data_IF_598303320989
#
_entry.id   IF_598303320989
#
_cell.length_a   1.000
_cell.length_b   1.000
_cell.length_c   1.000
_cell.angle_alpha   90.00
_cell.angle_beta   90.00
_cell.angle_gamma   90.00
#
_symmetry.space_group_name_H-M   'P 1'
#
loop_
_entity.id
_entity.type
_entity.pdbx_description
1 polymer ?
#
# COMPACT_ATOMS: atom_id res chain seq x y z
N UNK A 1 -4.69 46.88 41.21
CA UNK A 1 -3.19 46.29 41.49
C UNK A 1 -3.16 45.13 42.59
N UNK A 2 -3.71 45.25 43.61
CA UNK A 2 -3.82 44.02 44.64
C UNK A 2 -4.52 43.10 44.77
N UNK A 3 -5.47 43.06 44.45
CA UNK A 3 -6.87 42.12 43.30
C UNK A 3 -6.79 41.31 42.58
N UNK A 4 -5.84 41.62 41.58
CA UNK A 4 -5.52 40.95 40.65
C UNK A 4 -4.23 40.23 40.92
N UNK A 5 -3.06 40.63 41.95
CA UNK A 5 -1.83 40.07 42.51
C UNK A 5 -2.69 38.57 43.20
N UNK A 6 -3.83 38.66 43.69
CA UNK A 6 -4.79 37.62 44.58
C UNK A 6 -5.52 36.76 43.77
N UNK A 7 -5.93 36.73 42.38
CA UNK A 7 -5.87 35.93 41.71
C UNK A 7 -5.52 35.12 40.79
N UNK A 8 -4.06 36.13 40.25
CA UNK A 8 -3.54 35.09 39.31
C UNK A 8 -3.26 33.40 40.00
N UNK A 9 -2.33 33.29 41.15
CA UNK A 9 -2.56 31.67 41.57
C UNK A 9 -3.57 31.13 41.28
N UNK A 10 -4.97 31.33 41.69
CA UNK A 10 -5.65 30.65 41.62
C UNK A 10 -6.58 30.65 39.81
N UNK A 11 -5.92 31.59 39.26
CA UNK A 11 -6.05 31.25 37.43
C UNK A 11 -4.98 30.44 37.17
N UNK A 12 -3.48 30.67 37.52
CA UNK A 12 -2.61 29.22 37.21
C UNK A 12 -3.28 28.01 37.72
N UNK A 13 -3.44 28.12 39.02
CA UNK A 13 -3.84 26.36 39.56
C UNK A 13 -5.51 26.12 38.86
N UNK A 14 -6.34 26.95 38.21
CA UNK A 14 -7.61 26.42 37.59
C UNK A 14 -7.03 26.06 35.97
N UNK A 15 -6.16 26.63 35.37
CA UNK A 15 -4.87 26.03 34.58
C UNK A 15 -4.54 24.83 34.50
N UNK A 16 -3.75 24.40 35.29
CA UNK A 16 -3.23 23.53 35.57
C UNK A 16 -4.11 22.29 36.07
N UNK A 17 -5.12 22.55 36.64
CA UNK A 17 -6.59 21.58 36.66
C UNK A 17 -6.86 21.28 35.24
N UNK A 18 -7.40 22.60 34.73
CA UNK A 18 -7.91 22.29 33.18
C UNK A 18 -6.85 21.19 32.36
N UNK A 19 -5.33 21.42 32.20
CA UNK A 19 -4.57 21.09 31.60
C UNK A 19 -4.70 19.63 31.93
N UNK A 20 -4.32 19.75 33.27
CA UNK A 20 -4.54 17.53 33.79
C UNK A 20 -5.75 16.84 33.26
N UNK A 21 -6.92 17.87 33.80
CA UNK A 21 -7.92 17.08 33.17
C UNK A 21 -8.21 16.81 31.51
N UNK A 22 -7.70 17.77 30.47
CA UNK A 22 -7.43 17.99 29.00
C UNK A 22 -6.38 16.20 29.28
N UNK A 23 -5.27 16.10 29.94
CA UNK A 23 -4.61 14.94 29.59
C UNK A 23 -5.46 13.58 30.16
N UNK A 24 -6.06 13.50 31.32
CA UNK A 24 -6.62 12.63 32.27
C UNK A 24 -7.87 12.09 31.67
N UNK A 25 -8.70 12.72 30.78
CA UNK A 25 -9.31 12.77 29.53
C UNK A 25 -9.56 12.70 28.35
N UNK A 26 -8.79 13.42 27.94
CA UNK A 26 -8.19 12.66 26.69
C UNK A 26 -8.18 11.22 26.60
N UNK A 27 -9.10 10.93 25.84
CA UNK A 27 -9.25 9.35 24.95
C UNK A 27 -8.07 9.44 24.30
N UNK A 28 -7.06 8.60 24.60
CA UNK A 28 -6.35 8.06 23.44
C UNK A 28 -7.14 7.91 22.34
N UNK A 29 -7.30 9.14 21.30
CA UNK A 29 -7.73 8.74 19.93
C UNK A 29 -6.46 8.10 19.26
N UNK A 30 -6.03 7.00 19.63
CA UNK A 30 -5.78 6.25 18.41
C UNK A 30 -6.97 6.13 17.14
N UNK A 31 -6.43 7.22 16.39
CA UNK A 31 -7.21 6.94 15.03
C UNK A 31 -6.99 4.87 15.39
N UNK A 32 -8.15 4.44 15.06
CA UNK A 32 -8.37 2.77 14.63
C UNK A 32 -7.89 3.31 13.48
N UNK A 33 -6.91 2.76 12.47
CA UNK A 33 -6.55 2.41 11.42
C UNK A 33 -6.82 0.59 12.11
N UNK A 34 -7.83 0.31 11.40
CA UNK A 34 -7.88 -1.00 11.62
C UNK A 34 -7.02 -1.79 11.69
N UNK A 35 -6.83 -3.19 12.45
CA UNK A 35 -5.85 -3.97 12.71
C UNK A 35 -4.45 -3.75 11.54
N UNK A 36 -3.98 -3.47 11.65
CA UNK A 36 -2.13 -3.50 11.20
C UNK A 36 -2.04 -4.88 10.25
N UNK A 37 -3.04 -4.98 8.42
CA UNK A 37 -2.55 -6.25 8.15
C UNK A 37 -1.28 -5.96 7.50
N UNK A 38 -0.20 -6.80 8.13
CA UNK A 38 1.15 -6.78 7.65
C UNK A 38 0.74 -7.86 6.28
N UNK A 39 0.39 -7.10 5.21
CA UNK A 39 0.65 -7.81 3.47
C UNK A 39 2.11 -8.00 3.02
N UNK A 40 2.38 -9.07 2.99
CA UNK A 40 3.90 -8.92 2.09
C UNK A 40 3.25 -8.62 0.88
N UNK A 41 3.39 -7.86 0.12
CA UNK A 41 3.03 -7.72 -1.64
C UNK A 41 4.08 -8.61 -2.19
N UNK A 42 3.36 -9.35 -3.68
CA UNK A 42 4.24 -10.00 -4.30
C UNK A 42 3.90 -11.07 -4.98
N UNK A 43 4.65 -11.35 -5.97
CA UNK A 43 5.64 -11.13 -6.66
C UNK A 43 5.53 -9.16 -7.19
N UNK A 44 6.71 -8.69 -6.93
CA UNK A 44 7.07 -7.33 -7.93
C UNK A 44 7.38 -7.56 -9.44
N UNK A 45 7.24 -6.83 -10.67
CA UNK A 45 7.54 -6.91 -11.67
C UNK A 45 8.73 -8.05 -11.83
N UNK A 46 10.26 -7.70 -11.19
CA UNK A 46 10.78 -8.18 -11.52
C UNK A 46 11.20 -9.68 -10.92
N UNK A 47 10.54 -10.21 -9.61
CA UNK A 47 9.79 -11.25 -9.25
C UNK A 47 10.30 -11.54 -7.77
N UNK A 48 10.22 -10.68 -7.26
CA UNK A 48 10.98 -10.77 -5.65
C UNK A 48 9.28 -10.83 -4.99
N UNK A 49 9.25 -12.11 -4.57
CA UNK A 49 8.06 -12.18 -3.44
C UNK A 49 8.74 -11.89 -2.00
N UNK A 50 7.28 -11.74 -0.87
CA UNK A 50 7.61 -11.18 0.29
C UNK A 50 6.97 -12.11 1.69
N UNK A 51 7.49 -12.88 2.52
CA UNK A 51 7.01 -13.44 3.46
C UNK A 51 7.11 -12.81 5.04
N UNK A 52 6.64 -12.98 5.96
CA UNK A 52 6.68 -12.29 7.39
C UNK A 52 6.58 -13.59 8.36
N UNK A 53 7.34 -13.55 9.80
CA UNK A 53 7.00 -14.50 10.29
C UNK A 53 7.54 -14.48 11.66
N UNK A 54 7.47 -15.38 12.29
CA UNK A 54 7.63 -14.90 14.24
C UNK A 54 9.50 -16.13 14.42
N UNK A 55 9.72 -16.80 13.34
CA UNK A 55 11.13 -17.11 13.71
C UNK A 55 12.23 -16.71 14.02
N UNK A 56 13.07 -16.34 14.42
CA UNK A 56 14.22 -15.57 14.57
C UNK A 56 15.71 -16.26 15.31
N UNK A 57 16.78 -16.17 14.82
CA UNK A 57 18.41 -16.17 15.07
C UNK A 57 18.36 -15.13 14.71
N UNK A 58 18.78 -13.96 15.75
CA UNK A 58 19.76 -12.86 15.65
C UNK A 58 21.09 -13.43 15.38
N UNK A 59 21.87 -12.49 15.05
CA UNK A 59 23.31 -12.51 14.74
C UNK A 59 23.70 -11.32 14.62
N UNK A 60 24.51 -10.93 16.62
CA UNK A 60 25.01 -9.97 16.23
C UNK A 60 25.98 -9.27 16.11
N UNK A 61 25.96 -8.11 15.14
CA UNK A 61 27.43 -7.84 14.38
C UNK A 61 28.14 -6.84 15.26
N UNK A 62 29.37 -7.24 15.04
CA UNK A 62 30.59 -6.57 16.00
C UNK A 62 31.25 -5.80 15.40
N UNK A 63 31.48 -5.73 14.25
CA UNK A 63 31.74 -4.69 13.33
C UNK A 63 31.84 -3.23 13.26
N UNK A 64 32.16 -2.11 14.00
CA UNK A 64 31.03 -1.18 13.96
C UNK A 64 31.98 -0.16 12.56
N UNK A 65 30.93 0.64 12.08
CA UNK A 65 31.30 0.92 10.10
C UNK A 65 32.21 2.44 10.93
N UNK A 66 31.89 2.84 11.78
CA UNK A 66 32.66 3.97 12.89
C UNK A 66 32.02 5.53 11.90
N UNK A 67 30.47 4.95 11.92
CA UNK A 67 29.25 6.16 11.85
C UNK A 67 29.04 6.55 12.40
N UNK A 68 29.22 7.96 13.25
CA UNK A 68 29.04 8.67 13.77
C UNK A 68 28.33 9.40 14.09
N UNK A 69 27.67 9.94 12.65
CA UNK A 69 26.74 11.24 12.05
C UNK A 69 25.42 11.15 12.10
N UNK A 70 24.64 12.22 12.04
CA UNK A 70 23.02 12.35 11.55
C UNK A 70 23.48 12.76 10.23
N UNK A 71 22.61 11.70 9.06
CA UNK A 71 22.30 11.82 7.72
C UNK A 71 23.93 11.32 7.26
N UNK A 72 24.31 10.46 7.77
CA UNK A 72 25.71 9.52 7.40
C UNK A 72 25.41 8.39 6.44
N UNK A 73 26.21 8.38 5.64
CA UNK A 73 26.35 6.90 4.80
C UNK A 73 28.42 6.52 5.16
N UNK A 74 27.58 5.07 5.30
CA UNK A 74 28.80 4.31 5.49
C UNK A 74 29.12 3.38 4.13
N UNK A 75 30.70 3.14 3.67
CA UNK A 75 30.73 2.57 2.21
C UNK A 75 31.12 1.08 2.88
N UNK A 76 30.80 -0.01 2.67
CA UNK A 76 31.39 -1.36 2.91
C UNK A 76 31.16 -2.33 1.56
N UNK A 77 32.26 -3.28 1.48
CA UNK A 77 32.41 -3.69 0.19
C UNK A 77 32.15 -5.43 0.75
N UNK A 78 31.21 -5.62 -0.04
CA UNK A 78 30.46 -6.84 0.40
C UNK A 78 31.59 -8.20 0.02
N UNK A 79 31.35 -9.58 1.10
CA UNK A 79 32.41 -10.47 1.03
C UNK A 79 32.01 -11.64 -0.12
N UNK A 80 31.24 -11.02 -0.57
CA UNK A 80 30.14 -12.19 -2.09
C UNK A 80 29.63 -10.75 -3.17
N UNK A 81 29.52 -11.12 -4.11
CA UNK A 81 29.04 -10.63 -5.32
C UNK A 81 27.03 -10.57 -5.27
N UNK A 82 26.50 -10.06 -4.89
CA UNK A 82 25.20 -9.86 -4.30
C UNK A 82 24.67 -9.52 -5.45
N UNK A 83 23.57 -10.33 -6.25
CA UNK A 83 22.66 -9.63 -7.48
C UNK A 83 21.19 -9.07 -6.51
N UNK A 84 21.14 -8.11 -6.93
CA UNK A 84 19.60 -7.11 -6.93
C UNK A 84 18.98 -6.97 -7.52
N UNK A 85 17.65 -7.03 -7.90
CA UNK A 85 17.57 -6.78 -9.16
C UNK A 85 17.90 -6.90 -10.24
N UNK A 86 18.64 -7.87 -10.60
CA UNK A 86 19.55 -8.62 -11.81
C UNK A 86 20.70 -7.46 -12.00
N UNK A 87 21.04 -6.93 -11.41
CA UNK A 87 22.87 -6.05 -10.91
C UNK A 87 23.40 -6.70 -10.16
N UNK A 88 24.52 -7.03 -10.25
CA UNK A 88 25.62 -7.27 -9.71
C UNK A 88 26.15 -6.49 -8.83
N UNK A 89 26.08 -6.83 -7.56
CA UNK A 89 27.40 -5.14 -6.64
C UNK A 89 28.19 -6.34 -5.77
N UNK A 90 29.16 -5.64 -5.49
CA UNK A 90 30.02 -5.97 -4.79
C UNK A 90 30.72 -5.00 -3.83
N UNK A 91 30.24 -3.89 -3.58
CA UNK A 91 29.88 -2.71 -2.20
C UNK A 91 28.43 -2.26 -1.94
N UNK A 92 27.98 -2.04 -0.60
CA UNK A 92 26.61 -1.56 -0.04
C UNK A 92 26.85 0.13 0.10
N UNK A 93 26.18 0.93 0.12
CA UNK A 93 26.57 2.16 1.11
C UNK A 93 24.97 2.24 2.39
N UNK A 94 25.14 1.66 3.43
CA UNK A 94 24.91 2.13 4.41
C UNK A 94 24.57 3.33 5.27
N UNK A 95 23.29 4.01 5.55
CA UNK A 95 22.79 5.53 6.16
C UNK A 95 22.99 5.02 7.63
N UNK A 96 23.00 5.92 8.32
CA UNK A 96 22.53 6.40 9.75
C UNK A 96 21.16 5.68 9.72
N UNK A 97 20.19 6.53 8.00
CA UNK A 97 18.79 6.69 8.53
C UNK A 97 18.39 5.07 7.93
N UNK A 98 18.76 4.03 8.57
CA UNK A 98 18.14 2.54 8.09
C UNK A 98 18.01 2.27 7.13
N UNK A 99 18.80 2.58 5.96
CA UNK A 99 18.69 1.81 4.87
C UNK A 99 20.11 1.71 4.35
N UNK A 100 20.29 0.78 3.13
CA UNK A 100 21.53 0.85 2.31
C UNK A 100 21.05 0.70 0.77
N UNK A 101 21.84 1.51 0.34
CA UNK A 101 21.64 1.34 -1.56
C UNK A 101 22.74 1.17 -1.81
N UNK A 102 22.31 0.42 -3.05
CA UNK A 102 23.45 -0.08 -4.36
C UNK A 102 23.38 0.65 -4.93
N UNK A 103 24.75 0.68 -5.51
CA UNK A 103 25.21 2.36 -6.13
C UNK A 103 24.62 3.62 -5.90
N UNK A 104 23.81 4.11 -5.01
CA UNK A 104 23.51 4.98 -4.66
C UNK A 104 24.26 5.86 -3.50
N UNK A 105 24.25 6.85 -2.72
CA UNK A 105 24.84 7.05 -1.42
C UNK A 105 24.12 8.54 -1.05
N UNK A 106 22.49 8.23 -1.13
CA UNK A 106 21.95 9.92 -0.39
C UNK A 106 21.55 9.39 0.90
N UNK A 107 21.79 10.47 1.85
CA UNK A 107 21.86 10.50 3.12
C UNK A 107 20.73 11.14 3.57
N UNK A 108 19.64 11.27 2.58
CA UNK A 108 18.14 11.94 2.66
C UNK A 108 17.43 11.01 4.29
N UNK A 109 16.95 12.06 5.04
CA UNK A 109 16.19 11.32 6.56
C UNK A 109 15.17 11.07 5.83
N UNK A 110 14.27 12.08 5.18
CA UNK A 110 12.54 11.99 5.24
C UNK A 110 12.20 10.98 4.39
N UNK A 111 11.45 9.66 5.24
CA UNK A 111 11.38 8.81 4.13
C UNK A 111 9.96 8.81 3.50
N UNK A 112 9.41 8.20 2.44
CA UNK A 112 9.03 8.38 1.65
C UNK A 112 8.21 6.65 0.95
N UNK A 113 6.93 6.83 1.31
CA UNK A 113 6.31 5.63 0.57
C UNK A 113 6.73 5.75 -0.63
N UNK A 114 6.70 4.18 -1.06
CA UNK A 114 7.43 3.16 -2.28
C UNK A 114 5.89 2.43 -2.90
N UNK A 115 5.26 3.17 -3.04
CA UNK A 115 3.59 3.50 -3.25
C UNK A 115 3.33 2.97 -5.02
N UNK A 116 3.61 2.16 -5.65
CA UNK A 116 3.59 1.25 -6.85
C UNK A 116 5.16 1.93 -7.82
N UNK A 117 5.72 2.66 -7.36
CA UNK A 117 7.12 2.98 -7.47
C UNK A 117 8.23 3.20 -6.89
N UNK A 118 9.39 3.31 -7.09
CA UNK A 118 10.68 3.89 -5.76
C UNK A 118 10.55 4.77 -5.70
N UNK A 119 11.38 5.22 -4.24
CA UNK A 119 11.26 7.16 -3.92
C UNK A 119 12.29 7.29 -4.93
N UNK A 120 12.14 8.88 -5.69
CA UNK A 120 13.16 9.27 -6.39
C UNK A 120 14.85 9.13 -5.56
N UNK A 121 16.16 9.24 -6.81
CA UNK A 121 16.91 9.57 -5.81
C UNK A 121 17.98 9.04 -5.06
N UNK A 122 16.75 7.74 -4.57
CA UNK A 122 17.71 6.55 -3.61
C UNK A 122 18.52 5.18 -3.87
N UNK A 123 18.33 5.43 -5.97
CA UNK A 123 18.76 4.31 -6.25
C UNK A 123 17.92 2.72 -5.97
N UNK A 124 18.75 1.69 -6.55
CA UNK A 124 18.52 0.69 -5.53
C UNK A 124 18.56 0.80 -3.82
N UNK A 125 17.78 0.10 -3.32
CA UNK A 125 17.83 0.34 -2.08
C UNK A 125 16.77 -0.84 -1.73
N UNK A 126 17.23 -0.84 -0.25
CA UNK A 126 17.23 -1.78 0.92
C UNK A 126 16.78 -1.03 2.31
N UNK A 127 15.26 -0.90 2.34
CA UNK A 127 15.10 -0.42 3.57
C UNK A 127 14.50 -1.08 4.65
N UNK A 128 15.27 -1.60 5.57
CA UNK A 128 15.04 -2.26 6.44
C UNK A 128 13.77 -1.59 7.35
N UNK A 129 13.92 -0.02 7.58
CA UNK A 129 13.45 0.67 8.42
C UNK A 129 14.02 1.77 8.31
N UNK A 130 13.61 2.66 7.02
CA UNK A 130 14.51 3.91 7.01
C UNK A 130 13.00 4.88 7.37
N UNK A 131 13.97 5.92 8.17
CA UNK A 131 13.35 7.22 8.77
C UNK A 131 14.58 8.06 9.42
N UNK A 132 14.32 9.17 10.17
CA UNK A 132 15.14 9.95 10.87
C UNK A 132 15.76 9.29 11.87
N UNK A 133 17.40 8.62 12.11
CA UNK A 133 18.02 7.94 13.32
C UNK A 133 19.34 8.72 12.68
N UNK A 134 19.70 9.12 14.22
CA UNK A 134 20.99 9.36 14.63
C UNK A 134 21.52 8.40 15.53
N UNK A 135 23.10 9.09 14.69
CA UNK A 135 24.40 8.03 15.40
C UNK A 135 25.10 8.77 16.04
N UNK A 136 24.96 10.24 16.15
CA UNK A 136 25.65 11.44 17.01
C UNK A 136 26.19 10.75 18.37
N UNK A 137 25.22 10.17 19.08
CA UNK A 137 25.38 10.05 20.44
C UNK A 137 24.87 8.69 21.07
N UNK A 138 24.06 7.94 20.23
CA UNK A 138 24.35 6.18 21.19
C UNK A 138 23.98 5.48 20.07
N UNK A 139 24.02 4.09 20.16
CA UNK A 139 24.13 3.13 19.14
C UNK A 139 25.14 3.22 17.62
N UNK A 140 25.22 1.34 17.37
CA UNK A 140 26.58 1.18 16.37
C UNK A 140 25.47 0.89 14.82
N UNK A 141 26.31 1.16 13.84
CA UNK A 141 26.27 1.08 12.76
C UNK A 141 27.50 -0.23 12.50
N UNK A 142 26.94 -1.58 12.50
CA UNK A 142 27.99 -2.74 12.78
C UNK A 142 27.64 -3.63 11.60
N UNK A 143 28.68 -4.50 11.38
CA UNK A 143 28.35 -5.43 10.28
C UNK A 143 28.47 -6.97 10.86
N UNK A 144 29.08 -8.02 10.04
CA UNK A 144 29.46 -9.34 10.20
C UNK A 144 29.57 -9.92 9.01
N UNK A 145 29.83 -11.03 8.88
CA UNK A 145 29.96 -12.27 8.12
C UNK A 145 30.22 -13.65 8.63
N UNK A 146 28.53 -14.21 8.67
CA UNK A 146 28.68 -15.72 9.28
C UNK A 146 28.62 -16.71 8.15
N UNK A 147 28.87 -17.93 8.24
CA UNK A 147 29.43 -18.78 7.20
C UNK A 147 30.00 -19.41 6.98
N UNK A 148 30.99 -19.87 5.87
CA UNK A 148 32.10 -20.21 5.01
C UNK A 148 31.43 -19.95 3.36
N UNK A 149 31.95 -19.57 2.47
CA UNK A 149 31.52 -19.61 1.23
C UNK A 149 30.82 -21.10 0.29
N UNK A 150 30.26 -21.36 -0.42
CA UNK A 150 29.50 -20.45 -0.84
C UNK A 150 28.06 -20.24 -0.01
N UNK A 151 27.97 -20.53 1.66
CA UNK A 151 26.85 -20.24 2.15
C UNK A 151 27.19 -18.96 2.90
N UNK A 152 28.00 -18.13 2.55
CA UNK A 152 28.17 -16.93 3.50
C UNK A 152 26.57 -16.05 3.73
N UNK A 153 26.42 -15.34 4.55
CA UNK A 153 25.62 -14.11 5.20
C UNK A 153 26.63 -12.82 5.68
N UNK A 154 25.98 -12.22 4.84
CA UNK A 154 26.32 -10.91 5.24
C UNK A 154 25.15 -10.15 6.58
N UNK A 155 25.66 -9.85 7.86
CA UNK A 155 24.83 -9.01 8.06
C UNK A 155 25.26 -7.65 8.30
N UNK A 156 23.93 -6.90 8.33
CA UNK A 156 24.51 -5.52 8.79
C UNK A 156 23.21 -4.35 9.76
N UNK A 157 23.49 -4.38 10.67
CA UNK A 157 22.81 -3.98 12.12
C UNK A 157 22.87 -2.46 12.42
N UNK A 158 21.51 -1.92 12.98
CA UNK A 158 21.76 -0.88 13.53
C UNK A 158 21.15 -1.12 14.54
N UNK A 159 22.17 -0.94 15.49
CA UNK A 159 21.99 -1.66 17.32
C UNK A 159 21.87 -0.12 18.15
N UNK A 160 20.61 -0.47 18.96
CA UNK A 160 20.69 0.82 19.82
C UNK A 160 20.69 2.36 19.35
N UNK A 161 20.07 2.66 18.07
CA UNK A 161 19.98 4.25 17.71
C UNK A 161 18.82 4.55 17.76
N UNK A 162 19.08 5.91 18.34
CA UNK A 162 18.03 6.69 18.43
C UNK A 162 17.26 7.03 17.24
N UNK A 163 16.32 8.06 17.75
CA UNK A 163 15.31 8.85 16.61
C UNK A 163 16.15 10.35 16.92
N UNK A 164 16.11 10.54 15.61
CA UNK A 164 16.34 12.32 15.80
C UNK A 164 15.81 13.16 16.35
N UNK A 165 16.56 13.46 17.86
CA UNK A 165 15.53 14.52 18.82
C UNK A 165 15.30 13.68 19.96
N UNK A 166 15.26 12.64 19.92
CA UNK A 166 14.90 12.18 21.12
C UNK A 166 15.95 10.28 21.48
N UNK A 167 17.18 10.96 22.09
CA UNK A 167 17.58 10.21 22.51
C UNK A 167 17.39 8.56 23.26
N UNK A 168 15.88 8.70 23.97
CA UNK A 168 15.39 7.59 24.80
C UNK A 168 14.38 6.59 23.60
N UNK A 169 14.43 7.11 22.87
CA UNK A 169 13.41 6.52 21.36
C UNK A 169 14.10 5.72 20.80
N UNK A 170 14.34 4.41 20.84
CA UNK A 170 15.76 3.62 20.05
C UNK A 170 15.27 2.28 19.48
N UNK A 171 15.84 1.64 18.60
CA UNK A 171 15.27 0.78 17.67
C UNK A 171 17.00 -0.36 17.62
N UNK A 172 16.82 -1.50 17.49
CA UNK A 172 17.52 -2.58 16.83
C UNK A 172 16.82 -3.36 16.07
N UNK A 173 17.12 -3.49 14.72
CA UNK A 173 17.17 -4.24 13.73
C UNK A 173 18.23 -4.47 12.66
N UNK A 174 18.26 -5.45 11.69
CA UNK A 174 18.96 -6.13 11.15
C UNK A 174 18.94 -6.37 9.58
N UNK A 175 19.53 -6.23 8.97
CA UNK A 175 19.67 -6.79 7.58
C UNK A 175 20.29 -8.39 7.24
N UNK A 176 20.06 -9.32 6.74
CA UNK A 176 20.80 -10.49 6.17
C UNK A 176 20.87 -10.24 4.70
N UNK A 177 22.04 -10.68 4.13
CA UNK A 177 21.92 -10.66 2.59
C UNK A 177 22.80 -12.33 2.42
N UNK A 178 22.13 -13.51 1.61
CA UNK A 178 22.33 -14.26 1.71
C UNK A 178 23.18 -14.89 0.32
N UNK A 179 24.21 -15.45 0.62
CA UNK A 179 25.37 -15.48 -0.71
C UNK A 179 24.70 -16.33 -2.05
N UNK A 180 24.48 -17.92 -1.54
CA UNK A 180 24.20 -18.53 -2.66
C UNK A 180 22.48 -18.50 -2.54
N UNK A 181 21.33 -18.15 -1.97
CA UNK A 181 19.98 -18.01 -2.74
C UNK A 181 20.36 -16.12 -2.96
N UNK A 182 20.94 -15.21 -2.29
CA UNK A 182 20.41 -13.82 -3.05
C UNK A 182 19.30 -13.33 -2.59
N UNK A 183 18.62 -13.86 -1.37
CA UNK A 183 17.50 -13.54 -0.50
C UNK A 183 18.11 -12.16 0.55
N UNK A 184 16.93 -11.57 0.84
CA UNK A 184 17.36 -10.65 1.93
C UNK A 184 16.34 -11.04 2.80
N UNK A 185 17.01 -10.41 4.50
CA UNK A 185 16.01 -10.80 5.31
C UNK A 185 15.79 -9.86 6.65
N UNK A 186 14.81 -8.96 6.55
CA UNK A 186 14.75 -8.18 8.00
C UNK A 186 14.46 -8.69 9.30
N UNK A 187 14.99 -7.70 9.97
CA UNK A 187 15.03 -8.68 11.50
C UNK A 187 14.64 -7.67 12.70
N UNK A 188 13.51 -7.81 13.51
CA UNK A 188 13.63 -6.84 14.34
C UNK A 188 13.79 -7.47 15.66
N UNK A 189 14.65 -7.01 16.60
CA UNK A 189 15.03 -7.08 17.88
C UNK A 189 14.04 -6.15 18.60
N UNK A 190 14.81 -5.15 18.62
CA UNK A 190 13.33 -4.30 19.45
C UNK A 190 13.15 -2.87 18.87
N UNK A 191 11.62 -2.92 18.36
CA UNK A 191 11.53 -1.78 17.43
C UNK A 191 10.10 -1.31 18.18
N UNK A 192 9.77 -1.52 19.40
CA UNK A 192 8.79 -0.99 20.28
C UNK A 192 9.26 0.31 20.98
N UNK A 193 9.18 1.77 20.42
CA UNK A 193 8.93 3.07 20.60
C UNK A 193 8.20 3.28 21.50
N UNK A 194 8.64 4.79 22.33
CA UNK A 194 8.13 5.01 24.04
C UNK A 194 6.04 5.01 23.71
N UNK A 195 5.75 5.46 22.26
CA UNK A 195 4.77 5.63 21.97
C UNK A 195 3.93 4.31 21.33
N UNK A 196 4.89 3.19 21.18
CA UNK A 196 4.15 1.89 20.45
C UNK A 196 4.29 2.10 19.15
N UNK A 197 5.30 2.94 18.61
CA UNK A 197 6.04 3.14 17.25
C UNK A 197 6.48 2.26 16.06
N UNK A 198 5.87 0.98 16.41
CA UNK A 198 6.57 -0.33 15.93
C UNK A 198 6.43 0.01 13.96
N UNK A 199 7.64 1.05 13.42
CA UNK A 199 6.86 1.40 11.97
C UNK A 199 6.08 2.38 11.70
N UNK A 200 5.86 3.34 12.42
CA UNK A 200 4.38 4.07 12.44
C UNK A 200 5.13 5.54 11.91
N UNK A 201 6.34 6.13 11.39
CA UNK A 201 7.13 6.25 10.62
C UNK A 201 8.06 6.36 10.18
N UNK A 202 7.92 4.76 9.58
CA UNK A 202 9.16 4.76 9.03
C UNK A 202 8.70 3.72 7.42
N UNK A 203 9.69 3.71 6.66
CA UNK A 203 9.76 2.76 5.05
C UNK A 203 10.14 1.63 4.94
N UNK A 204 9.56 0.65 5.24
CA UNK A 204 10.15 -0.91 5.03
C UNK A 204 9.81 -1.61 3.98
N UNK A 205 10.78 -1.86 3.01
CA UNK A 205 10.77 -2.61 1.64
C UNK A 205 11.81 -2.55 0.72
N UNK A 206 12.09 -2.70 -0.55
CA UNK A 206 12.62 -3.06 -1.42
C UNK A 206 12.97 -2.22 -2.98
N UNK A 207 13.28 -1.34 -3.32
CA UNK A 207 13.20 -0.54 -4.69
C UNK A 207 14.50 -0.98 -5.68
N UNK A 208 14.48 -0.83 -6.93
CA UNK A 208 15.10 -0.72 -8.15
C UNK A 208 14.50 0.31 -8.50
N UNK A 209 15.56 1.83 -8.44
CA UNK A 209 15.07 3.15 -9.42
C UNK A 209 15.10 2.98 -10.68
N UNK A 210 16.09 1.95 -10.55
CA UNK A 210 16.86 1.75 -12.08
C UNK A 210 15.81 0.86 -13.28
N UNK A 211 15.17 0.54 -12.36
CA UNK A 211 14.20 -0.52 -13.12
C UNK A 211 12.40 0.20 -12.92
N UNK A 212 12.57 1.21 -12.09
CA UNK A 212 10.89 1.65 -11.96
C UNK A 212 10.09 0.52 -10.82
N UNK A 213 10.71 -0.10 -9.91
CA UNK A 213 10.53 -1.36 -9.23
C UNK A 213 10.40 -1.00 -8.11
N UNK A 214 9.24 -1.12 -7.18
CA UNK A 214 9.53 -1.73 -5.69
C UNK A 214 8.58 -2.50 -4.95
N UNK A 215 8.70 -2.63 -3.79
CA UNK A 215 7.96 -3.58 -3.11
C UNK A 215 8.29 -3.36 -1.62
N UNK A 216 6.87 -3.08 -1.53
CA UNK A 216 6.78 -2.07 -0.02
C UNK A 216 6.10 -3.29 1.24
N UNK A 217 6.15 -3.35 2.07
CA UNK A 217 5.98 -4.25 3.36
C UNK A 217 5.04 -2.81 4.13
N UNK A 218 5.86 -2.20 4.75
CA UNK A 218 5.36 -0.86 5.20
C UNK A 218 5.16 0.49 4.85
N UNK A 219 4.39 1.33 5.10
CA UNK A 219 5.23 2.84 5.13
C UNK A 219 4.35 3.58 6.31
N UNK A 220 4.77 4.45 7.02
CA UNK A 220 3.92 5.06 8.26
C UNK A 220 3.09 4.59 8.76
N UNK A 221 3.41 3.29 9.19
CA UNK A 221 2.16 2.14 9.85
C UNK A 221 3.10 1.11 11.22
N UNK A 222 2.48 0.99 12.18
CA UNK A 222 3.22 0.12 12.98
C UNK A 222 2.81 -1.70 12.39
N UNK A 223 3.67 -1.72 11.71
CA UNK A 223 3.59 -3.00 11.26
C UNK A 223 4.42 -4.19 11.47
N UNK A 224 5.46 -3.57 12.02
CA UNK A 224 6.27 -4.60 12.52
C UNK A 224 6.06 -4.49 14.23
N UNK A 225 6.99 -5.78 14.66
CA UNK A 225 6.83 -5.98 16.06
C UNK A 225 8.16 -6.93 16.65
N UNK A 226 8.80 -6.56 17.82
CA UNK A 226 9.35 -7.16 18.55
C UNK A 226 9.38 -9.00 18.31
N UNK A 227 11.02 -9.29 17.85
CA UNK A 227 11.23 -10.90 17.59
C UNK A 227 10.46 -11.35 16.27
N UNK A 228 10.04 -10.16 15.31
CA UNK A 228 10.01 -10.41 13.73
C UNK A 228 10.75 -10.49 12.98
N UNK A 229 10.22 -11.19 11.85
CA UNK A 229 10.89 -11.46 10.31
C UNK A 229 10.43 -10.61 9.08
N UNK A 230 10.63 -10.27 8.33
CA UNK A 230 10.48 -10.49 7.00
C UNK A 230 11.48 -10.38 5.65
N UNK A 231 10.91 -11.62 5.03
CA UNK A 231 11.63 -12.45 3.84
C UNK A 231 11.59 -11.73 2.44
N UNK A 232 12.74 -11.18 1.70
CA UNK A 232 12.46 -11.06 0.02
C UNK A 232 13.78 -11.83 -0.24
N UNK A 233 12.37 -13.02 -1.16
CA UNK A 233 13.13 -14.06 -1.88
C UNK A 233 13.30 -13.35 -3.28
N UNK A 234 14.87 -13.41 -3.63
CA UNK A 234 14.94 -13.30 -5.31
C UNK A 234 14.40 -14.43 -6.12
N UNK A 235 13.97 -14.51 -7.16
CA UNK A 235 13.13 -15.11 -8.03
C UNK A 235 14.34 -16.19 -8.86
N UNK A 236 14.48 -17.84 -8.78
CA UNK A 236 14.87 -18.15 -9.82
C UNK A 236 15.48 -17.65 -11.03
N UNK A 237 13.65 -17.19 -11.69
CA UNK A 237 14.28 -16.23 -13.16
C UNK A 237 13.37 -15.03 -12.87
N UNK A 238 14.03 -13.86 -12.66
CA UNK A 238 14.02 -12.43 -13.31
C UNK A 238 12.82 -12.88 -14.47
N UNK A 239 12.06 -11.52 -14.70
CA UNK A 239 11.03 -11.50 -15.52
C UNK A 239 11.59 -10.92 -17.13
N UNK A 240 11.24 -11.89 -17.95
CA UNK A 240 12.48 -11.54 -18.97
C UNK A 240 11.78 -10.11 -19.61
N UNK A 241 10.57 -9.69 -19.20
CA UNK A 241 10.07 -8.65 -20.37
C UNK A 241 10.90 -7.13 -19.77
N UNK A 242 11.31 -7.22 -18.66
CA UNK A 242 11.79 -5.67 -18.05
C UNK A 242 12.95 -5.12 -19.26
N UNK A 243 12.29 -4.06 -19.50
CA UNK A 243 13.34 -2.97 -20.44
C UNK A 243 12.86 -2.80 -22.10
N UNK A 244 12.03 -4.25 -22.55
CA UNK A 244 11.59 -4.07 -23.71
C UNK A 244 10.89 -2.75 -24.13
N UNK A 245 10.13 -1.90 -23.19
CA UNK A 245 9.46 -0.81 -24.59
C UNK A 245 10.69 0.41 -24.60
N UNK A 246 10.65 0.08 -25.70
CA UNK A 246 10.85 1.50 -26.63
C UNK A 246 11.36 1.48 -27.93
N UNK A 247 12.33 0.16 -28.52
CA UNK A 247 12.75 -0.14 -29.58
C UNK A 247 12.12 -0.90 -30.67
N UNK A 248 11.96 0.08 -31.43
CA UNK A 248 11.45 -0.55 -33.20
C UNK A 248 10.14 -0.51 -33.40
N UNK A 249 9.15 0.30 -33.57
CA UNK A 249 7.54 0.44 -34.34
C UNK A 249 7.92 1.45 -35.40
N UNK A 250 8.48 1.63 -36.55
CA UNK A 250 8.28 2.55 -37.55
C UNK A 250 7.05 2.26 -38.29
N UNK A 251 6.20 3.80 -38.03
CA UNK A 251 5.31 3.84 -38.61
C UNK A 251 5.41 3.45 -39.84
N UNK A 252 4.48 2.34 -40.13
CA UNK A 252 4.43 2.86 -42.45
C UNK A 252 2.65 2.66 -42.15
N UNK A 253 2.84 4.03 -42.79
CA UNK A 253 0.99 4.15 -43.14
C UNK A 253 0.67 3.47 -44.39
N UNK A 254 -0.74 2.84 -44.80
CA UNK A 254 -1.20 2.58 -45.84
C UNK A 254 -2.98 2.80 -45.79
N UNK A 255 -3.58 3.59 -46.37
CA UNK A 255 -5.27 3.41 -45.91
C UNK A 255 -5.60 2.50 -46.95
N UNK A 256 -6.82 1.79 -46.41
CA UNK A 256 -8.20 1.94 -47.60
C UNK A 256 -9.19 0.87 -46.42
N UNK A 257 -10.84 1.27 -46.45
CA UNK A 257 -11.93 1.18 -46.00
C UNK A 257 -12.92 -0.56 -46.32
N UNK A 258 -13.16 -0.31 -44.75
CA UNK A 258 -14.75 -0.89 -44.65
C UNK A 258 -15.13 -2.56 -44.67
N UNK A 259 -15.38 -2.91 -43.77
CA UNK A 259 -16.98 -4.40 -43.88
C UNK A 259 -16.17 -5.27 -43.62
N UNK A 260 -15.87 -6.41 -42.59
CA UNK A 260 -16.71 -6.55 -41.61
C UNK A 260 -16.10 -6.40 -40.37
N UNK A 261 -16.60 -6.60 -39.13
CA UNK A 261 -15.33 -6.81 -37.68
C UNK A 261 -15.45 -8.01 -37.42
N UNK A 262 -14.48 -8.66 -37.62
CA UNK A 262 -14.01 -9.87 -36.69
C UNK A 262 -13.58 -9.04 -35.11
N UNK A 263 -14.79 -9.22 -34.02
CA UNK A 263 -14.00 -8.83 -32.80
C UNK A 263 -12.50 -10.05 -32.50
N UNK A 264 -12.14 -8.61 -32.03
CA UNK A 264 -10.43 -8.95 -31.88
C UNK A 264 -10.29 -8.26 -30.65
N UNK A 265 -11.30 -8.24 -29.75
CA UNK A 265 -10.40 -8.29 -28.26
C UNK A 265 -10.29 -9.27 -27.64
N UNK A 266 -8.25 -9.17 -28.18
CA UNK A 266 -7.50 -10.09 -27.53
C UNK A 266 -6.79 -9.55 -26.68
N UNK A 267 -7.38 -9.02 -25.41
CA UNK A 267 -6.88 -8.46 -24.37
C UNK A 267 -7.77 -8.45 -23.32
N UNK A 268 -7.24 -9.82 -22.20
CA UNK A 268 -7.77 -10.18 -21.07
C UNK A 268 -9.31 -10.28 -21.31
N UNK A 269 -9.51 -11.64 -21.73
CA UNK A 269 -10.78 -12.35 -21.71
C UNK A 269 -11.92 -12.61 -20.69
N UNK A 270 -12.53 -11.81 -20.52
CA UNK A 270 -13.44 -12.32 -19.52
C UNK A 270 -13.74 -14.04 -19.23
N UNK A 271 -13.89 -14.11 -20.58
CA UNK A 271 -13.90 -15.93 -20.47
C UNK A 271 -12.82 -16.37 -19.91
N UNK A 272 -11.74 -16.17 -20.28
CA UNK A 272 -10.27 -16.68 -19.60
C UNK A 272 -10.34 -16.47 -18.44
N UNK A 273 -10.82 -14.98 -17.51
CA UNK A 273 -11.30 -14.85 -16.38
C UNK A 273 -12.29 -15.75 -15.54
N UNK A 274 -13.15 -16.22 -16.32
CA UNK A 274 -14.26 -16.93 -15.86
C UNK A 274 -13.60 -18.42 -15.67
N UNK A 275 -13.50 -19.01 -16.96
CA UNK A 275 -12.40 -19.87 -16.91
C UNK A 275 -11.56 -20.27 -15.67
N UNK A 276 -10.73 -19.22 -15.55
CA UNK A 276 -9.70 -19.71 -14.46
C UNK A 276 -10.07 -19.74 -13.13
N UNK A 277 -11.47 -18.55 -12.75
CA UNK A 277 -12.20 -18.79 -11.56
C UNK A 277 -12.78 -20.00 -11.35
N UNK A 278 -13.54 -20.67 -12.50
CA UNK A 278 -14.41 -21.69 -12.07
C UNK A 278 -13.32 -23.46 -12.01
N UNK A 279 -11.54 -22.89 -12.45
CA UNK A 279 -10.90 -24.07 -12.32
C UNK A 279 -10.09 -23.85 -10.83
N UNK A 280 -9.79 -22.90 -10.35
CA UNK A 280 -8.93 -22.14 -8.99
C UNK A 280 -9.81 -21.78 -8.44
N UNK A 281 -10.60 -20.76 -8.42
CA UNK A 281 -11.55 -20.26 -7.57
C UNK A 281 -10.92 -18.76 -6.94
N UNK A 282 -11.11 -18.04 -5.86
CA UNK A 282 -10.23 -16.87 -5.32
C UNK A 282 -9.15 -16.97 -5.83
N UNK A 283 -8.15 -18.00 -6.07
CA UNK A 283 -6.81 -18.24 -6.16
C UNK A 283 -6.11 -17.85 -8.03
N UNK A 284 -7.18 -17.38 -8.43
CA UNK A 284 -7.29 -17.19 -9.94
C UNK A 284 -6.78 -15.45 -10.27
N UNK A 285 -7.44 -14.81 -8.86
CA UNK A 285 -7.41 -13.27 -9.04
C UNK A 285 -5.80 -12.58 -8.83
N UNK A 286 -5.16 -13.29 -7.66
CA UNK A 286 -3.66 -12.96 -7.84
C UNK A 286 -2.98 -13.25 -9.20
N UNK A 287 -2.60 -14.28 -9.67
CA UNK A 287 -2.88 -14.79 -11.00
C UNK A 287 -2.71 -14.04 -12.30
N UNK A 288 -4.24 -13.60 -12.19
CA UNK A 288 -4.81 -12.82 -13.33
C UNK A 288 -4.54 -11.43 -13.26
N UNK A 289 -4.36 -10.65 -11.82
CA UNK A 289 -4.18 -9.76 -11.76
C UNK A 289 -2.78 -9.30 -11.98
N UNK A 290 -1.45 -10.19 -11.79
CA UNK A 290 -0.54 -9.95 -12.27
C UNK A 290 -0.61 -9.98 -13.85
N UNK A 291 -1.33 -11.01 -14.52
CA UNK A 291 -1.43 -11.16 -16.12
C UNK A 291 -2.37 -9.16 -16.26
N UNK A 292 -2.98 -8.66 -15.87
CA UNK A 292 -3.82 -7.34 -16.10
C UNK A 292 -2.61 -6.55 -15.89
N UNK A 293 -1.98 -6.44 -14.83
CA UNK A 293 -1.13 -5.28 -15.00
C UNK A 293 -0.08 -5.55 -16.06
N UNK A 294 0.37 -7.00 -16.20
CA UNK A 294 1.08 -6.90 -17.28
C UNK A 294 0.40 -6.68 -18.81
N UNK A 295 -0.52 -6.74 -18.82
CA UNK A 295 -1.34 -6.28 -20.26
C UNK A 295 -0.85 -4.95 -21.27
N UNK A 296 -0.47 -4.65 -21.89
CA UNK A 296 -0.40 -3.50 -23.06
C UNK A 296 -1.77 -2.92 -23.59
N UNK A 297 -2.42 -1.82 -22.74
CA UNK A 297 -1.90 -1.14 -22.37
C UNK A 297 -2.15 -1.08 -20.65
N UNK A 298 -1.31 -0.81 -19.53
CA UNK A 298 -1.53 -1.12 -17.95
C UNK A 298 -2.89 -0.86 -17.58
N UNK A 299 -3.38 -1.72 -16.69
CA UNK A 299 -4.54 -0.60 -16.47
C UNK A 299 -4.76 -1.42 -15.08
N UNK A 300 -4.95 -0.59 -13.67
CA UNK A 300 -5.79 -1.30 -12.63
C UNK A 300 -6.44 -1.55 -11.79
N UNK A 301 -6.58 -3.07 -11.37
CA UNK A 301 -7.35 -3.47 -11.52
C UNK A 301 -7.64 -3.87 -9.63
N UNK A 302 -9.21 -3.88 -9.52
CA UNK A 302 -9.50 -4.07 -7.84
C UNK A 302 -10.58 -5.07 -7.66
N UNK A 303 -10.79 -5.85 -6.55
CA UNK A 303 -11.83 -6.64 -6.84
C UNK A 303 -12.35 -6.36 -5.24
N UNK A 304 -13.16 -7.43 -5.51
CA UNK A 304 -14.37 -7.06 -3.58
C UNK A 304 -15.21 -8.50 -3.88
N UNK A 305 -14.83 -9.61 -2.71
CA UNK A 305 -16.07 -10.38 -3.11
C UNK A 305 -17.24 -9.81 -1.83
N UNK A 306 -18.53 -10.15 -2.69
CA UNK A 306 -19.42 -10.02 -1.67
C UNK A 306 -20.99 -10.43 -2.36
N UNK A 307 -21.75 -10.81 -1.59
CA UNK A 307 -23.37 -10.96 -2.16
C UNK A 307 -24.00 -9.85 -2.61
N UNK A 308 -23.93 -9.31 -3.81
CA UNK A 308 -24.64 -8.62 -4.30
C UNK A 308 -25.82 -8.79 -4.58
N UNK A 309 -26.23 -10.42 -5.39
CA UNK A 309 -27.65 -10.78 -5.96
C UNK A 309 -28.23 -11.52 -5.02
N UNK A 310 -27.65 -11.31 -3.04
CA UNK A 310 -28.37 -12.10 -2.59
C UNK A 310 -29.07 -12.98 -1.86
N UNK A 311 -28.25 -13.89 -3.23
CA UNK A 311 -28.63 -15.45 -3.48
C UNK A 311 -28.27 -16.02 -2.56
N UNK A 312 -26.92 -16.10 -1.82
CA UNK A 312 -26.00 -16.47 -0.28
C UNK A 312 -24.77 -16.91 -0.77
N UNK A 313 -24.73 -16.80 -1.55
CA UNK A 313 -23.25 -16.75 -2.37
C UNK A 313 -22.28 -15.50 -2.80
N UNK A 314 -21.24 -15.45 -2.52
CA UNK A 314 -20.26 -14.20 -3.39
C UNK A 314 -20.23 -14.09 -4.24
N UNK A 315 -20.85 -12.96 -4.75
CA UNK A 315 -19.91 -12.48 -6.09
C UNK A 315 -18.82 -11.85 -6.14
N UNK A 316 -18.10 -11.67 -7.54
CA UNK A 316 -17.06 -10.90 -7.69
C UNK A 316 -17.04 -9.86 -8.55
N UNK A 317 -17.13 -8.78 -7.53
CA UNK A 317 -16.85 -6.88 -8.59
C UNK A 317 -15.51 -7.39 -8.61
N UNK A 318 -15.49 -6.50 -9.42
CA UNK A 318 -13.73 -6.50 -10.50
C UNK A 318 -14.15 -4.88 -10.85
N UNK A 319 -13.06 -4.23 -10.48
CA UNK A 319 -12.94 -2.53 -10.87
C UNK A 319 -11.73 -2.20 -11.77
N UNK A 320 -11.48 -1.96 -12.76
CA UNK A 320 -10.52 -1.81 -13.78
C UNK A 320 -10.52 -0.26 -14.09
N UNK A 321 -9.37 0.55 -13.29
CA UNK A 321 -8.48 1.54 -13.63
C UNK A 321 -8.16 2.09 -14.76
N UNK A 322 -7.98 3.17 -15.43
CA UNK A 322 -7.38 3.66 -16.25
C UNK A 322 -5.79 4.23 -15.81
N UNK A 323 -5.00 3.75 -17.09
CA UNK A 323 -3.20 4.48 -16.91
C UNK A 323 -3.45 5.62 -17.25
N UNK A 324 -2.53 6.77 -16.92
CA UNK A 324 -2.76 8.29 -17.71
C UNK A 324 -2.35 8.32 -19.31
N UNK A 325 -1.76 7.30 -19.35
CA UNK A 325 -1.30 6.82 -21.03
C UNK A 325 -2.58 6.36 -21.69
N UNK A 326 -3.98 5.83 -21.05
CA UNK A 326 -4.73 5.07 -21.26
C UNK A 326 -6.45 5.61 -20.71
N UNK A 327 -6.90 6.91 -20.25
CA UNK A 327 -7.95 7.22 -19.86
C UNK A 327 -9.10 6.49 -19.76
N UNK A 328 -9.10 6.10 -21.39
CA UNK A 328 -10.82 5.82 -22.00
C UNK A 328 -11.05 4.09 -21.02
N UNK A 329 -9.75 3.34 -20.58
CA UNK A 329 -9.97 2.08 -20.38
C UNK A 329 -10.20 1.87 -18.58
N UNK A 330 -11.70 1.80 -18.80
CA UNK A 330 -12.03 1.82 -16.93
C UNK A 330 -13.65 0.89 -17.52
N UNK A 331 -13.74 -0.36 -16.51
CA UNK A 331 -14.94 -0.97 -16.63
C UNK A 331 -15.01 -1.71 -15.37
N UNK A 332 -16.01 -1.88 -15.25
CA UNK A 332 -16.87 -2.63 -14.15
C UNK A 332 -17.74 -3.92 -14.70
N UNK A 333 -16.84 -5.07 -13.45
CA UNK A 333 -17.43 -6.81 -14.09
C UNK A 333 -17.86 -7.03 -12.68
N UNK A 334 -19.10 -7.74 -12.75
CA UNK A 334 -19.89 -8.67 -12.03
C UNK A 334 -19.85 -9.81 -12.14
N UNK A 335 -18.93 -10.63 -11.46
CA UNK A 335 -19.22 -12.15 -11.92
C UNK A 335 -19.87 -13.10 -10.79
N UNK A 336 -20.97 -14.10 -10.96
CA UNK A 336 -21.75 -14.76 -10.41
C UNK A 336 -21.43 -16.01 -10.09
N UNK A 337 -21.71 -16.56 -9.36
CA UNK A 337 -21.33 -18.27 -8.90
C UNK A 337 -22.91 -18.82 -9.24
N UNK A 338 -23.14 -19.88 -9.96
CA UNK A 338 -24.08 -20.70 -9.85
C UNK A 338 -24.09 -21.91 -8.52
N UNK A 339 -25.17 -22.43 -8.41
CA UNK A 339 -25.56 -23.35 -7.47
C UNK A 339 -24.03 -24.66 -7.03
N UNK A 340 -23.35 -24.60 -8.45
CA UNK A 340 -22.50 -25.99 -8.29
C UNK A 340 -20.83 -24.70 -8.37
N UNK A 341 -20.65 -23.66 -8.04
CA UNK A 341 -20.25 -22.96 -7.89
C UNK A 341 -19.23 -22.37 -9.21
N UNK A 342 -19.70 -22.39 -10.55
CA UNK A 342 -19.38 -22.21 -11.43
C UNK A 342 -19.64 -20.57 -11.87
N UNK A 343 -18.59 -19.86 -11.75
CA UNK A 343 -18.93 -18.24 -12.32
C UNK A 343 -19.68 -17.95 -13.78
N UNK A 344 -20.42 -16.77 -13.96
CA UNK A 344 -20.19 -16.59 -15.06
C UNK A 344 -20.83 -15.09 -15.02
N UNK A 345 -20.24 -14.55 -15.84
CA UNK A 345 -20.48 -12.41 -16.42
C UNK A 345 -21.89 -12.00 -16.19
N UNK A 346 -21.97 -11.72 -14.78
CA UNK A 346 -23.79 -10.98 -14.47
C UNK A 346 -23.77 -9.67 -15.03
N UNK A 347 -22.85 -8.75 -14.89
CA UNK A 347 -23.21 -7.32 -14.97
C UNK A 347 -21.54 -6.93 -15.83
N UNK A 348 -21.67 -6.05 -17.05
CA UNK A 348 -21.15 -5.24 -17.23
C UNK A 348 -20.80 -4.01 -17.59
N UNK A 349 -20.23 -2.68 -17.12
CA UNK A 349 -20.95 -1.47 -17.51
C UNK A 349 -18.86 -0.46 -17.80
N UNK A 350 -18.89 0.34 -19.06
CA UNK A 350 -17.62 0.62 -19.69
C UNK A 350 -17.94 2.22 -19.07
N UNK A 351 -17.28 2.31 -17.41
CA UNK A 351 -17.44 3.84 -17.38
C UNK A 351 -16.96 4.98 -17.51
N UNK A 352 -15.94 4.53 -18.73
CA UNK A 352 -15.88 6.12 -19.49
C UNK A 352 -16.51 6.19 -20.71
N UNK A 353 -17.22 5.50 -20.91
CA UNK A 353 -18.43 5.95 -21.84
C UNK A 353 -19.85 6.85 -21.03
N UNK A 354 -20.04 6.90 -19.45
CA UNK A 354 -21.03 6.98 -18.82
C UNK A 354 -20.98 9.20 -19.46
N UNK A 355 -21.49 9.92 -18.61
CA UNK A 355 -22.09 11.31 -19.05
C UNK A 355 -21.05 12.03 -18.16
N UNK A 356 -20.90 11.28 -17.52
CA UNK A 356 -19.63 11.74 -16.46
C UNK A 356 -18.44 10.98 -16.36
N UNK A 357 -17.49 10.58 -17.07
CA UNK A 357 -16.38 9.67 -17.46
C UNK A 357 -16.08 10.04 -16.10
N UNK A 358 -15.90 7.97 -15.61
CA UNK A 358 -14.89 7.63 -14.57
C UNK A 358 -13.48 7.25 -14.83
N UNK A 359 -12.18 7.26 -14.61
CA UNK A 359 -11.12 7.25 -15.25
C UNK A 359 -10.48 6.50 -13.74
N UNK A 360 -10.33 6.75 -12.78
CA UNK A 360 -9.73 5.72 -11.76
C UNK A 360 -10.75 5.35 -10.38
N UNK A 361 -11.70 4.19 -10.64
CA UNK A 361 -12.96 4.39 -10.00
C UNK A 361 -11.70 2.95 -8.95
N UNK A 362 -12.11 3.48 -7.36
CA UNK A 362 -11.31 2.75 -6.42
C UNK A 362 -12.88 2.00 -5.30
N UNK A 363 -12.82 0.82 -5.00
CA UNK A 363 -13.71 0.51 -3.89
C UNK A 363 -12.83 1.17 -2.69
N UNK A 364 -14.47 1.69 -1.73
CA UNK A 364 -13.70 2.55 -0.44
C UNK A 364 -14.53 1.75 0.27
N UNK A 365 -15.79 1.18 0.38
CA UNK A 365 -16.72 0.35 1.60
C UNK A 365 -17.79 -0.54 1.28
N UNK A 366 -18.21 -1.34 1.57
CA UNK A 366 -18.94 -2.32 1.56
C UNK A 366 -20.45 -2.16 2.41
N UNK A 367 -21.70 -2.23 2.68
CA UNK A 367 -22.44 -1.90 3.16
C UNK A 367 -23.98 -2.24 2.83
N UNK A 368 -25.22 -2.64 3.35
CA UNK A 368 -26.41 -2.06 2.64
C UNK A 368 -26.59 -1.01 3.14
N UNK A 369 -26.79 0.03 2.16
CA UNK A 369 -27.04 1.42 1.77
C UNK A 369 -28.68 1.49 1.19
N UNK A 370 -28.92 0.54 0.07
CA UNK A 370 -30.23 1.00 -0.13
C UNK A 370 -31.09 0.45 0.80
N UNK A 371 -30.91 -0.67 1.74
CA UNK A 371 -31.86 -0.97 2.70
C UNK A 371 -32.86 -1.91 2.62
N UNK A 372 -31.93 -2.61 1.39
CA UNK A 372 -33.22 -3.66 0.60
C UNK A 372 -32.17 -5.44 1.43
N UNK A 373 -31.72 -5.46 2.58
CA UNK A 373 -31.11 -6.21 3.33
C UNK A 373 -29.89 -7.18 2.32
N UNK A 374 -29.15 -6.51 1.31
CA UNK A 374 -28.19 -6.85 0.56
C UNK A 374 -27.02 -5.45 0.52
N UNK A 375 -25.65 -6.24 0.35
CA UNK A 375 -24.68 -5.60 0.40
C UNK A 375 -24.70 -4.54 -0.90
N UNK A 376 -24.46 -3.51 -0.50
CA UNK A 376 -23.57 -2.42 -1.88
C UNK A 376 -22.43 -1.77 -1.70
N UNK A 377 -22.17 -1.38 -3.04
CA UNK A 377 -20.31 -0.97 -3.26
C UNK A 377 -20.42 0.93 -2.83
N UNK A 378 -19.99 1.40 -1.83
CA UNK A 378 -19.23 2.88 -2.03
C UNK A 378 -18.01 2.63 -2.92
N UNK A 379 -17.89 3.67 -4.20
CA UNK A 379 -17.13 3.69 -5.21
C UNK A 379 -16.74 5.41 -4.81
N UNK A 380 -15.60 5.38 -5.33
CA UNK A 380 -15.25 6.61 -5.66
C UNK A 380 -13.94 6.50 -6.70
N UNK A 381 -14.13 7.94 -7.71
CA UNK A 381 -13.27 8.21 -8.92
C UNK A 381 -12.12 9.03 -8.20
N UNK A 382 -10.93 8.62 -8.20
CA UNK A 382 -9.74 9.60 -7.70
C UNK A 382 -9.77 10.66 -8.58
N UNK A 383 -10.15 10.86 -9.75
CA UNK A 383 -9.97 11.41 -11.06
C UNK A 383 -10.79 12.58 -10.70
N UNK A 384 -11.68 12.19 -10.75
CA UNK A 384 -12.95 13.10 -10.24
C UNK A 384 -13.58 14.00 -9.11
N UNK A 385 -13.65 12.84 -8.34
CA UNK A 385 -13.51 13.10 -6.81
C UNK A 385 -15.32 12.62 -6.54
N UNK A 386 -15.59 12.29 -7.85
CA UNK A 386 -17.51 11.67 -7.79
C UNK A 386 -16.98 9.97 -7.04
N UNK A 387 -18.29 10.20 -6.34
CA UNK A 387 -18.90 9.29 -5.23
C UNK A 387 -20.19 7.69 -5.95
N UNK A 388 -20.15 7.23 -6.11
CA UNK A 388 -20.98 6.30 -6.76
C UNK A 388 -21.12 5.11 -5.67
N UNK A 389 -22.58 4.68 -5.79
CA UNK A 389 -23.01 3.34 -5.20
C UNK A 389 -23.61 2.28 -6.34
N UNK A 390 -23.09 1.52 -6.10
CA UNK A 390 -23.23 -0.47 -6.34
C UNK A 390 -24.04 -0.95 -6.47
N UNK A 391 -25.10 -1.08 -6.51
CA UNK A 391 -26.27 -1.65 -5.77
C UNK A 391 -27.44 -2.84 -6.56
N UNK A 392 -27.84 -3.62 -6.35
CA UNK A 392 -28.72 -4.36 -7.03
C UNK A 392 -29.97 -4.16 -6.45
N UNK A 393 -31.14 -3.82 -7.63
CA UNK A 393 -32.22 -3.21 -7.17
C UNK A 393 -33.22 -3.35 -8.29
N UNK A 394 -34.39 -4.23 -7.72
CA UNK A 394 -35.58 -5.21 -8.57
C UNK A 394 -34.33 -6.14 -9.29
N UNK A 395 -33.17 -6.63 -8.85
CA UNK A 395 -32.92 -7.84 -9.93
C UNK A 395 -32.00 -7.33 -10.95
N UNK A 396 -31.90 -5.65 -10.96
CA UNK A 396 -30.89 -5.55 -11.90
C UNK A 396 -29.34 -4.78 -11.17
N UNK A 397 -28.36 -4.79 -11.80
CA UNK A 397 -27.18 -3.99 -11.25
C UNK A 397 -27.16 -2.52 -11.49
N UNK A 398 -26.84 -1.46 -10.32
CA UNK A 398 -26.52 -0.28 -11.10
C UNK A 398 -26.17 0.40 -10.01
N UNK A 399 -25.24 1.27 -11.00
CA UNK A 399 -24.23 2.55 -10.38
C UNK A 399 -24.81 3.61 -10.43
N UNK A 400 -25.16 3.91 -8.82
CA UNK A 400 -26.13 5.54 -8.47
C UNK A 400 -24.85 5.83 -8.15
N UNK A 401 -24.75 7.33 -9.04
CA UNK A 401 -23.95 8.85 -8.43
C UNK A 401 -24.54 9.35 -7.72
N UNK A 402 -23.59 9.86 -6.78
CA UNK A 402 -23.65 10.55 -5.30
C UNK A 402 -23.43 11.84 -5.15
N UNK A 403 -24.65 12.56 -4.76
CA UNK A 403 -24.58 13.80 -4.92
C UNK A 403 -22.54 14.54 -4.24
N UNK A 404 -22.76 15.88 -5.10
CA UNK A 404 -21.43 16.53 -4.26
C UNK A 404 -19.94 15.69 -4.95
N UNK A 405 -18.78 16.26 -5.93
CA UNK A 405 -17.58 15.88 -5.77
C UNK A 405 -16.65 16.25 -4.26
N UNK A 406 -16.11 15.05 -4.07
CA UNK A 406 -15.94 15.26 -2.79
C UNK A 406 -13.91 14.49 -2.54
N UNK A 407 -13.27 15.53 -2.52
CA UNK A 407 -11.75 15.32 -2.75
C UNK A 407 -10.93 14.58 -1.14
N UNK A 408 -11.83 14.26 0.02
CA UNK A 408 -11.59 13.98 0.85
C UNK A 408 -12.07 12.62 1.27
N UNK A 409 -11.60 11.83 2.52
CA UNK A 409 -11.84 11.00 3.05
C UNK A 409 -13.59 10.25 3.24
N UNK A 410 -13.81 9.39 2.75
CA UNK A 410 -14.48 8.74 2.54
C UNK A 410 -15.28 7.00 3.53
N UNK A 411 -16.33 7.16 4.18
CA UNK A 411 -16.64 6.08 4.81
C UNK A 411 -18.07 5.65 4.94
N UNK A 412 -18.72 4.41 5.35
CA UNK A 412 -19.67 4.18 6.28
C UNK A 412 -20.30 4.24 7.42
N UNK A 413 -20.79 5.31 8.14
CA UNK A 413 -21.38 5.46 9.49
C UNK A 413 -22.71 5.19 9.93
N UNK A 414 -23.09 4.87 10.52
CA UNK A 414 -24.55 5.21 11.58
C UNK A 414 -24.15 6.15 12.53
N UNK A 415 -24.98 6.98 12.03
CA UNK A 415 -24.32 8.13 12.71
C UNK A 415 -25.35 8.74 13.68
N UNK A 416 -26.33 8.29 13.73
CA UNK A 416 -27.56 8.30 14.93
C UNK A 416 -28.13 7.26 15.37
N UNK A 417 -27.50 5.92 15.15
CA UNK A 417 -27.28 4.44 15.72
C UNK A 417 -28.82 4.17 15.86
N UNK A 418 -29.38 4.28 14.63
CA UNK A 418 -30.86 3.77 14.24
C UNK A 418 -30.83 2.61 13.16
N UNK A 419 -29.37 1.72 12.79
CA UNK A 419 -28.95 1.08 12.03
C UNK A 419 -28.87 0.87 10.86
N UNK A 420 -29.20 2.45 10.11
CA UNK A 420 -28.58 2.31 8.82
C UNK A 420 -27.38 3.12 8.67
N UNK A 421 -27.02 2.93 7.29
CA UNK A 421 -25.37 3.40 7.17
C UNK A 421 -25.29 4.38 6.30
N UNK A 422 -25.19 5.72 6.24
CA UNK A 422 -24.99 6.63 5.98
C UNK A 422 -23.27 6.79 4.97
N UNK A 423 -23.48 7.09 3.98
CA UNK A 423 -22.27 7.45 3.22
C UNK A 423 -21.44 9.07 3.68
N UNK A 424 -20.60 9.11 4.24
CA UNK A 424 -19.86 10.34 5.32
C UNK A 424 -18.26 10.43 3.74
N UNK A 425 -18.60 11.52 3.45
CA UNK A 425 -17.20 12.20 2.73
C UNK A 425 -17.24 13.55 3.27
N UNK A 426 -15.75 13.82 2.85
CA UNK A 426 -15.06 15.23 3.66
C UNK A 426 -14.37 15.13 2.21
N UNK A 427 -14.08 17.06 2.60
CA UNK A 427 -13.31 17.50 1.50
C UNK A 427 -14.26 17.77 -0.07
N UNK A 428 -15.66 18.28 0.23
CA UNK A 428 -16.02 18.75 -0.60
C UNK A 428 -16.82 19.69 -1.26
N UNK A 429 -17.27 20.00 -2.11
CA UNK A 429 -17.46 21.17 -2.79
C UNK A 429 -18.61 22.56 -1.91
N UNK A 430 -19.38 21.59 -0.86
CA UNK A 430 -20.34 22.46 0.16
C UNK A 430 -19.79 23.33 1.45
N UNK A 431 -20.98 23.92 1.35
CA UNK A 431 -20.42 25.22 3.07
C UNK A 431 -19.65 24.37 4.29
N UNK A 432 -19.67 23.52 4.43
CA UNK A 432 -18.83 22.52 5.79
C UNK A 432 -17.59 21.65 5.21
N UNK A 433 -17.23 21.73 3.84
CA UNK A 433 -16.26 21.00 3.42
C UNK A 433 -17.09 18.97 3.41
N UNK A 434 -17.57 19.09 4.40
CA UNK A 434 -18.14 17.55 4.40
C UNK A 434 -19.61 17.45 4.06
N UNK A 435 -19.94 16.37 3.45
CA UNK A 435 -21.43 15.94 3.08
C UNK A 435 -21.65 14.53 4.08
N UNK A 436 -22.93 14.49 4.54
CA UNK A 436 -23.46 12.78 4.88
C UNK A 436 -24.59 12.88 3.68
N UNK A 437 -24.71 11.94 3.22
CA UNK A 437 -25.81 11.52 2.14
C UNK A 437 -26.35 10.17 2.32
N UNK A 438 -27.93 9.47 2.79
CA UNK A 438 -28.59 8.57 2.99
C UNK A 438 -29.28 8.59 2.00
N UNK A 439 -29.76 6.69 1.85
CA UNK A 439 -30.71 6.46 0.76
C UNK A 439 -31.88 6.93 1.68
N UNK A 440 -32.84 7.37 0.91
CA UNK A 440 -34.43 7.76 1.27
C UNK A 440 -35.19 6.86 0.75
N UNK A 441 -34.96 5.92 0.08
CA UNK A 441 -36.07 4.82 -0.76
C UNK A 441 -36.18 5.22 -2.02
N UNK A 442 -35.09 5.89 -2.91
CA UNK A 442 -35.37 5.92 -4.26
C UNK A 442 -34.05 6.89 -4.86
N UNK A 443 -33.41 7.41 -4.04
CA UNK A 443 -31.79 8.42 -4.39
C UNK A 443 -31.26 8.38 -2.88
N UNK A 444 -30.33 8.75 -3.10
CA UNK A 444 -29.49 9.01 -2.23
C UNK A 444 -29.14 10.66 -1.99
N UNK A 445 -30.01 11.00 -0.91
CA UNK A 445 -30.14 12.55 -0.73
C UNK A 445 -28.70 13.21 0.26
N UNK A 446 -28.66 14.08 0.38
CA UNK A 446 -27.65 15.05 1.26
C UNK A 446 -28.78 14.88 2.79
N UNK A 447 -27.71 14.35 4.06
CA UNK A 447 -28.55 14.85 5.00
C UNK A 447 -28.51 16.44 5.48
N UNK A 448 -29.79 16.50 6.04
CA UNK A 448 -29.54 18.16 6.76
C UNK A 448 -28.17 18.41 7.74
#
# INVERSE_FOLDING_TARGET
MRVLRRLFPWLLLLVAVIVALFFIFRRDTQAAYGTAVALCPGPDLYGYTCDSGTAFAYIDATTDTRLYQDDGIATLDLPFPFTFYGTTYTQIRASSNGNLQLGGSNPFFANGCMNEAPVPNMGDMIAPYWDDLDLTSFGYLEYDVVGEAPDRIFVLEWDDIPRFGDPEDRVTFAVQLFEESQDILFLYEDVTLLEGNNGSSATIGIQSEAQGLALQFGCNQPVVANASRIRFTEPEEANGDLGLEVASIELAQAALSTTVAPETYAKGDVLDLIQQLNLQGAAALPGMNTRWLSQSPPRTARWQWLDLTGDGRDDLLLVRGSTAQHPYLTDLLLLTPDTNGAFSLLHRETLSSRSQPILRPEIIATGDLTQNGRADVLLWDAASGQSMVLTSQDGAIRLLTLPDNCQGSAGLLDLNADGLLEVVRDGCDGENGRTTIQWNGSEFVPMP
#
